data_IF_483007112982
#
_entry.id   IF_483007112982
#
_cell.length_a   1.000
_cell.length_b   1.000
_cell.length_c   1.000
_cell.angle_alpha   90.00
_cell.angle_beta   90.00
_cell.angle_gamma   90.00
#
_symmetry.space_group_name_H-M   'P 1'
#
loop_
_entity.id
_entity.type
_entity.pdbx_description
1 polymer ?
#
# COMPACT_ATOMS: atom_id res chain seq x y z
N UNK A 1 22.30 12.93 5.81
CA UNK A 1 22.56 11.95 5.28
C UNK A 1 22.33 11.92 3.76
N UNK A 2 23.18 11.11 2.92
CA UNK A 2 22.61 11.63 1.43
C UNK A 2 21.01 10.82 1.20
N UNK A 3 20.30 11.31 0.17
CA UNK A 3 18.79 10.82 0.26
C UNK A 3 19.11 9.92 -0.88
N UNK A 4 18.59 8.58 -0.56
CA UNK A 4 18.12 7.49 -0.93
C UNK A 4 17.61 7.22 -2.68
N UNK A 5 18.13 6.93 -3.34
CA UNK A 5 17.57 6.37 -4.90
C UNK A 5 16.41 5.49 -4.32
N UNK A 6 15.59 5.68 -4.92
CA UNK A 6 14.39 4.96 -5.59
C UNK A 6 14.04 4.81 -6.73
N UNK A 7 13.65 3.60 -7.12
CA UNK A 7 12.95 3.40 -8.53
C UNK A 7 11.49 3.09 -7.87
N UNK A 8 10.65 4.05 -8.81
CA UNK A 8 9.44 4.05 -8.91
C UNK A 8 8.97 2.87 -10.28
N UNK A 9 8.18 2.36 -10.29
CA UNK A 9 7.61 1.47 -11.62
C UNK A 9 5.95 1.86 -11.47
N UNK A 10 5.44 2.22 -12.03
CA UNK A 10 4.16 3.14 -12.35
C UNK A 10 3.52 3.66 -13.72
N UNK A 11 2.59 3.12 -13.84
CA UNK A 11 2.15 4.02 -15.23
C UNK A 11 1.82 5.21 -15.30
N UNK A 12 1.52 5.70 -14.25
CA UNK A 12 1.53 7.29 -14.22
C UNK A 12 1.42 7.22 -12.34
N UNK A 13 2.25 9.25 -12.61
CA UNK A 13 2.14 9.23 -10.99
C UNK A 13 0.89 10.00 -10.04
N UNK A 14 1.55 9.15 -8.78
CA UNK A 14 0.53 8.86 -8.00
C UNK A 14 0.79 10.30 -6.74
N UNK A 15 -0.32 10.29 -5.66
CA UNK A 15 0.57 10.60 -4.83
C UNK A 15 1.64 10.48 -3.83
N UNK A 16 2.04 9.10 -3.53
CA UNK A 16 2.49 8.06 -3.16
C UNK A 16 3.85 8.48 -3.60
N UNK A 17 3.93 8.22 -5.11
CA UNK A 17 5.28 8.60 -5.82
C UNK A 17 5.38 10.09 -5.61
N UNK A 18 4.55 10.79 -5.43
CA UNK A 18 4.70 12.68 -5.15
C UNK A 18 5.42 12.76 -3.79
N UNK A 19 4.63 11.68 -2.89
CA UNK A 19 5.32 12.02 -1.60
C UNK A 19 7.21 11.49 -1.38
N UNK A 20 7.40 10.43 -2.35
CA UNK A 20 8.70 9.94 -2.73
C UNK A 20 9.77 10.56 -2.96
N UNK A 21 8.97 11.54 -4.20
CA UNK A 21 9.96 12.59 -4.47
C UNK A 21 10.52 13.69 -3.62
N UNK A 22 9.58 14.10 -2.33
CA UNK A 22 10.26 15.39 -1.50
C UNK A 22 11.12 14.31 -0.50
N UNK A 23 11.48 13.20 -0.48
CA UNK A 23 12.73 12.34 0.25
C UNK A 23 13.50 12.03 -0.05
N UNK A 24 13.50 11.61 -1.27
CA UNK A 24 14.89 10.38 -2.05
C UNK A 24 14.78 10.98 -3.29
N UNK A 25 15.92 10.34 -3.99
CA UNK A 25 15.72 10.82 -5.42
C UNK A 25 15.21 9.32 -5.97
N UNK A 26 13.92 10.04 -7.05
CA UNK A 26 13.18 8.93 -7.50
C UNK A 26 13.77 9.02 -9.13
N UNK A 27 13.77 7.31 -9.70
CA UNK A 27 13.76 7.21 -11.24
C UNK A 27 12.18 6.57 -11.32
N UNK A 28 11.51 7.31 -12.13
CA UNK A 28 10.37 6.60 -13.01
C UNK A 28 10.71 5.56 -13.74
N UNK A 29 9.63 4.71 -14.29
CA UNK A 29 10.33 3.50 -14.84
C UNK A 29 8.72 3.28 -15.21
N UNK A 30 8.38 2.92 -16.53
CA UNK A 30 7.00 2.14 -17.20
C UNK A 30 7.39 0.57 -16.96
N UNK A 31 6.10 -0.26 -16.36
CA UNK A 31 6.18 -1.50 -16.99
C UNK A 31 6.08 -1.80 -17.82
N UNK A 32 7.22 -3.05 -18.66
CA UNK A 32 7.20 -3.03 -19.88
C UNK A 32 8.35 -2.66 -20.54
N UNK A 33 8.89 -1.39 -19.59
CA UNK A 33 10.30 -0.57 -19.99
C UNK A 33 11.16 -0.89 -18.60
N UNK A 34 11.33 -1.81 -18.14
CA UNK A 34 12.72 -1.59 -17.21
C UNK A 34 14.07 -2.07 -17.52
N UNK A 35 14.50 -1.05 -17.10
CA UNK A 35 16.00 -0.70 -17.08
C UNK A 35 16.79 -1.78 -16.09
N UNK A 36 17.65 -2.69 -16.38
CA UNK A 36 17.88 -3.45 -15.36
C UNK A 36 19.25 -2.65 -14.37
N UNK A 37 19.98 -1.91 -15.12
CA UNK A 37 20.99 -1.47 -14.59
C UNK A 37 20.45 -0.51 -13.48
N UNK A 38 19.37 0.25 -13.81
CA UNK A 38 19.00 1.52 -12.85
C UNK A 38 18.35 0.38 -12.01
N UNK A 39 17.60 -0.50 -11.54
CA UNK A 39 17.74 -1.66 -10.48
C UNK A 39 18.29 -1.45 -9.95
N UNK A 40 19.58 -2.26 -10.51
CA UNK A 40 21.03 -3.22 -10.03
C UNK A 40 21.42 -1.60 -8.58
N UNK A 41 21.20 -0.09 -9.34
CA UNK A 41 21.89 0.77 -8.75
C UNK A 41 20.93 1.61 -7.50
N UNK A 42 19.72 1.05 -7.38
CA UNK A 42 18.96 1.78 -6.69
C UNK A 42 19.09 1.55 -5.66
N UNK A 43 18.66 1.92 -3.69
CA UNK A 43 19.06 1.60 -3.05
C UNK A 43 17.49 0.68 -2.66
N UNK A 44 16.26 0.83 -2.98
CA UNK A 44 14.83 0.37 -2.81
C UNK A 44 13.79 0.44 -4.29
N UNK A 45 13.03 -0.54 -4.52
CA UNK A 45 11.71 -0.04 -5.16
C UNK A 45 10.83 -0.11 -4.75
N UNK A 46 9.68 0.88 -5.59
CA UNK A 46 8.53 0.78 -5.10
C UNK A 46 7.72 0.32 -6.58
N UNK A 47 6.80 -0.52 -6.49
CA UNK A 47 5.72 -0.52 -7.52
C UNK A 47 4.54 -0.69 -7.39
N UNK A 48 3.75 0.93 -7.72
CA UNK A 48 2.81 1.60 -7.92
C UNK A 48 1.78 0.85 -8.86
N UNK A 49 0.92 0.01 -8.88
CA UNK A 49 0.10 -0.63 -9.79
C UNK A 49 -1.23 0.26 -9.18
N UNK A 50 -1.29 0.62 -8.51
CA UNK A 50 -3.01 1.45 -8.17
C UNK A 50 -3.08 2.46 -8.58
N UNK A 51 -2.82 3.01 -9.81
CA UNK A 51 -2.79 4.03 -10.77
C UNK A 51 -3.71 3.83 -11.46
N UNK A 52 -3.99 2.31 -12.37
CA UNK A 52 -5.06 1.90 -13.21
C UNK A 52 -5.89 0.99 -12.52
N UNK A 53 -6.36 0.54 -13.48
CA UNK A 53 -8.10 -0.43 -13.11
C UNK A 53 -7.18 -1.89 -13.00
N UNK A 54 -6.57 -2.17 -13.53
CA UNK A 54 -6.07 -3.41 -13.93
C UNK A 54 -4.86 -3.41 -13.41
N UNK A 55 -4.63 -4.30 -12.18
CA UNK A 55 -3.03 -4.54 -11.72
C UNK A 55 -1.92 -4.54 -12.42
N UNK A 56 -0.75 -4.35 -11.94
CA UNK A 56 0.26 -4.74 -13.29
C UNK A 56 0.54 -6.01 -13.28
N UNK A 57 0.86 -6.43 -14.31
CA UNK A 57 1.62 -7.44 -14.76
C UNK A 57 2.44 -7.32 -15.52
N UNK A 58 4.03 -8.20 -15.16
CA UNK A 58 5.39 -8.24 -15.34
C UNK A 58 5.54 -9.04 -16.69
N UNK A 59 6.60 -9.31 -17.23
CA UNK A 59 6.65 -9.33 -18.74
C UNK A 59 7.61 -10.49 -17.68
N UNK A 60 8.32 -11.70 -18.00
CA UNK A 60 8.29 -12.59 -17.92
C UNK A 60 10.08 -12.14 -17.10
N UNK A 61 10.72 -11.41 -18.23
CA UNK A 61 11.81 -10.77 -18.12
C UNK A 61 12.15 -9.62 -16.48
N UNK A 62 11.07 -8.88 -16.83
CA UNK A 62 10.91 -8.11 -15.93
C UNK A 62 10.80 -8.89 -14.50
N UNK A 63 9.92 -9.90 -14.47
CA UNK A 63 9.89 -10.27 -12.85
C UNK A 63 10.98 -11.09 -12.78
N UNK A 64 12.06 -11.59 -13.60
CA UNK A 64 13.06 -11.78 -12.79
C UNK A 64 14.22 -10.95 -12.57
N UNK A 65 14.25 -9.89 -13.08
CA UNK A 65 14.68 -8.85 -12.75
C UNK A 65 14.82 -8.20 -11.18
N UNK A 66 13.07 -8.53 -11.12
CA UNK A 66 12.98 -7.65 -9.74
C UNK A 66 13.35 -8.41 -8.99
N UNK A 67 12.64 -9.86 -8.81
CA UNK A 67 13.49 -11.32 -8.11
C UNK A 67 14.58 -11.33 -7.70
N UNK A 68 15.46 -10.93 -8.83
CA UNK A 68 16.89 -11.16 -8.45
C UNK A 68 17.49 -9.89 -7.36
N UNK A 69 16.38 -8.32 -7.70
CA UNK A 69 16.82 -7.61 -6.43
C UNK A 69 16.14 -8.07 -5.27
N UNK A 70 15.06 -8.78 -5.02
CA UNK A 70 14.11 -9.40 -3.73
C UNK A 70 15.33 -10.28 -3.26
N UNK A 71 15.92 -10.83 -4.10
CA UNK A 71 16.84 -12.11 -3.54
C UNK A 71 18.62 -11.48 -2.76
N UNK A 72 18.81 -9.80 -3.29
CA UNK A 72 20.06 -9.41 -3.06
C UNK A 72 19.68 -8.92 -1.83
N UNK A 73 18.46 -9.09 -1.11
CA UNK A 73 18.06 -7.57 -0.03
C UNK A 73 17.39 -6.66 -0.06
N UNK A 74 17.17 -6.14 -1.76
CA UNK A 74 16.80 -4.81 -1.84
C UNK A 74 14.93 -4.75 -1.25
N UNK A 75 15.07 -3.85 -0.49
CA UNK A 75 13.39 -3.25 -0.09
C UNK A 75 12.86 -3.25 -1.37
N UNK A 76 11.54 -3.78 -1.60
CA UNK A 76 10.34 -4.21 -2.82
C UNK A 76 9.11 -3.42 -1.91
N UNK A 77 8.70 -2.41 -2.32
CA UNK A 77 6.95 -2.28 -1.77
C UNK A 77 6.42 -2.99 -3.10
N UNK A 78 5.33 -3.54 -3.05
CA UNK A 78 4.95 -3.83 -4.18
C UNK A 78 3.13 -3.82 -4.33
N UNK A 79 2.60 -2.72 -4.42
CA UNK A 79 1.58 -2.51 -4.73
C UNK A 79 0.44 -2.90 -6.11
N UNK A 80 -0.47 -3.62 -5.70
CA UNK A 80 -1.51 -3.93 -6.72
C UNK A 80 -0.83 -4.61 -8.46
N UNK A 81 -0.07 -5.63 -7.90
CA UNK A 81 0.18 -6.59 -8.96
C UNK A 81 -0.21 -7.98 -8.98
N UNK A 82 0.20 -8.66 -9.79
CA UNK A 82 -0.80 -9.82 -9.88
C UNK A 82 0.22 -10.59 -9.40
N UNK A 83 1.29 -10.74 -9.74
CA UNK A 83 2.38 -11.42 -9.42
C UNK A 83 3.74 -11.09 -8.98
N UNK A 84 4.85 -11.27 -7.79
CA UNK A 84 5.64 -11.05 -8.01
C UNK A 84 6.10 -12.29 -6.65
N UNK A 85 7.67 -12.62 -6.45
CA UNK A 85 7.69 -13.62 -5.76
C UNK A 85 6.95 -14.80 -6.00
N UNK A 86 6.93 -14.95 -5.15
CA UNK A 86 5.51 -16.56 -4.60
C UNK A 86 4.32 -16.02 -4.94
N UNK A 87 4.17 -14.64 -4.64
CA UNK A 87 2.40 -14.08 -4.74
C UNK A 87 2.42 -14.20 -6.20
N UNK A 88 1.18 -15.32 -6.23
CA UNK A 88 -0.24 -15.26 -7.49
C UNK A 88 -1.28 -14.63 -7.01
N UNK A 89 -1.69 -13.84 -7.53
CA UNK A 89 -3.25 -13.20 -7.89
C UNK A 89 -4.44 -13.21 -8.66
N UNK A 90 -5.44 -14.06 -8.82
CA UNK A 90 -6.53 -13.54 -10.36
C UNK A 90 -7.24 -12.40 -10.04
N UNK A 91 -7.67 -12.27 -11.42
CA UNK A 91 -8.19 -10.76 -11.64
C UNK A 91 -8.68 -10.18 -10.29
N UNK A 92 -8.55 -8.98 -9.96
CA UNK A 92 -9.13 -8.26 -8.63
C UNK A 92 -10.79 -7.84 -8.43
N UNK A 93 -10.97 -7.67 -7.61
CA UNK A 93 -12.39 -7.86 -7.16
C UNK A 93 -12.21 -6.56 -6.13
N UNK A 94 -13.70 -6.39 -5.77
CA UNK A 94 -14.69 -5.13 -5.63
C UNK A 94 -14.25 -5.14 -3.68
N UNK A 95 -13.95 -4.28 -3.18
CA UNK A 95 -13.62 -4.10 -1.73
C UNK A 95 -15.00 -3.64 -0.95
N UNK A 96 -16.13 -3.27 -1.50
CA UNK A 96 -17.60 -2.71 -1.42
C UNK A 96 -17.93 -3.38 0.22
N UNK A 97 -17.54 -4.59 0.15
CA UNK A 97 -18.65 -5.30 1.58
C UNK A 97 -17.49 -5.75 2.59
N UNK A 98 -16.00 -5.39 1.99
CA UNK A 98 -14.93 -5.51 2.78
C UNK A 98 -14.40 -4.25 4.29
N UNK A 99 -13.70 -4.88 5.12
CA UNK A 99 -13.20 -3.59 6.09
C UNK A 99 -11.75 -4.18 6.08
N UNK A 100 -10.99 -3.07 6.25
CA UNK A 100 -9.11 -3.23 6.58
C UNK A 100 -9.08 -3.26 7.64
N UNK A 101 -8.60 -4.56 8.42
CA UNK A 101 -7.89 -4.40 10.04
C UNK A 101 -6.88 -4.70 10.30
N UNK A 102 -6.19 -3.67 11.01
CA UNK A 102 -4.92 -3.35 11.10
C UNK A 102 -4.48 -4.96 12.57
N UNK A 103 -3.83 -5.35 11.76
CA UNK A 103 -3.46 -7.16 12.56
C UNK A 103 -2.35 -6.65 12.75
N UNK A 104 -1.78 -5.80 12.80
CA UNK A 104 -0.14 -5.69 13.07
C UNK A 104 0.35 -6.30 14.47
N UNK A 105 0.94 -7.27 15.13
CA UNK A 105 0.92 -8.00 16.22
C UNK A 105 2.88 -7.87 16.81
N UNK A 106 3.22 -8.22 15.15
CA UNK A 106 5.42 -8.16 15.19
C UNK A 106 5.61 -6.66 14.55
N UNK A 107 4.78 -5.57 13.75
CA UNK A 107 4.35 -4.92 13.21
C UNK A 107 3.48 -3.32 13.77
N UNK A 108 4.89 -2.55 14.28
CA UNK A 108 4.05 -1.80 15.12
C UNK A 108 4.27 -0.16 14.59
N UNK A 109 3.08 0.54 13.89
CA UNK A 109 2.71 1.38 13.52
C UNK A 109 1.93 2.72 14.49
N UNK A 110 3.08 4.04 14.78
CA UNK A 110 2.60 4.81 15.25
C UNK A 110 1.52 5.82 15.01
N UNK A 111 0.01 5.00 15.72
CA UNK A 111 -1.11 5.99 15.67
C UNK A 111 -2.05 4.99 15.08
N UNK A 112 -1.46 3.21 15.11
CA UNK A 112 -2.32 2.27 15.02
C UNK A 112 -2.52 1.29 16.17
N UNK A 113 -3.67 0.34 16.04
CA UNK A 113 -3.79 -0.21 17.16
C UNK A 113 -4.25 -1.34 16.84
N UNK A 114 -3.87 -2.44 17.25
CA UNK A 114 -4.03 -3.98 16.68
C UNK A 114 -6.73 -4.10 16.84
N UNK A 115 -6.65 -4.18 15.80
CA UNK A 115 -8.17 -4.04 15.46
C UNK A 115 -8.58 -2.96 14.86
N UNK A 116 -7.49 -2.05 14.76
CA UNK A 116 -8.26 -0.58 13.76
C UNK A 116 -8.93 -1.01 13.15
N UNK A 117 -9.85 -0.27 12.17
CA UNK A 117 -10.33 -0.72 10.99
C UNK A 117 -10.24 0.16 10.34
N UNK A 118 -9.72 0.38 8.83
CA UNK A 118 -9.53 1.30 8.24
C UNK A 118 -10.37 1.03 6.84
N UNK A 119 -10.57 2.28 6.07
CA UNK A 119 -11.77 1.70 5.12
C UNK A 119 -11.26 2.96 3.61
N UNK A 120 -11.14 2.10 2.70
CA UNK A 120 -10.67 2.00 1.43
C UNK A 120 -11.22 2.73 0.59
N UNK A 121 -12.80 2.78 1.03
CA UNK A 121 -13.48 3.61 -0.18
C UNK A 121 -14.28 2.86 -1.14
N UNK A 122 -14.81 1.73 -1.26
CA UNK A 122 -15.06 0.81 -2.41
C UNK A 122 -13.58 0.29 -3.38
N UNK A 123 -12.74 0.12 -2.60
CA UNK A 123 -11.48 -0.50 -3.78
C UNK A 123 -11.68 -1.37 -4.53
N UNK A 124 -10.75 -1.91 -5.07
CA UNK A 124 -9.98 -3.05 -6.01
C UNK A 124 -9.41 -3.71 -5.05
N UNK A 125 -9.18 -5.50 -4.80
CA UNK A 125 -8.07 -6.13 -4.70
C UNK A 125 -7.87 -7.20 -5.15
N UNK A 126 -6.58 -7.35 -5.26
CA UNK A 126 -5.95 -8.98 -5.43
C UNK A 126 -5.98 -10.05 -4.88
N UNK A 127 -6.59 -10.62 -4.01
CA UNK A 127 -7.01 -11.53 -3.55
C UNK A 127 -5.92 -12.80 -4.23
N UNK A 128 -4.44 -12.56 -3.30
CA UNK A 128 -3.53 -13.57 -3.28
C UNK A 128 -3.53 -15.25 -3.01
N UNK A 129 -3.62 -16.41 -3.90
CA UNK A 129 -3.73 -17.86 -3.59
C UNK A 129 -3.08 -18.26 -2.14
N UNK A 130 -3.92 -18.99 -1.43
CA UNK A 130 -3.47 -19.24 -0.34
C UNK A 130 -2.25 -19.79 0.03
N UNK A 131 -1.34 -20.76 -1.24
CA UNK A 131 -0.63 -21.50 -1.30
C UNK A 131 0.47 -20.46 -1.56
N UNK A 132 0.43 -19.69 -2.53
CA UNK A 132 1.42 -18.56 -2.70
C UNK A 132 1.93 -17.35 -1.71
N UNK A 133 1.33 -17.31 -0.66
CA UNK A 133 1.49 -16.22 0.54
C UNK A 133 1.85 -16.84 1.64
N UNK A 134 2.93 -15.88 1.77
CA UNK A 134 3.13 -16.11 3.37
C UNK A 134 2.10 -16.34 4.31
N UNK A 135 2.53 -17.15 5.14
CA UNK A 135 1.25 -17.38 6.69
C UNK A 135 1.70 -16.52 7.61
N UNK A 136 2.44 -15.92 8.17
CA UNK A 136 3.27 -15.25 8.58
C UNK A 136 2.08 -13.67 9.44
N UNK A 137 1.89 -13.73 10.76
CA UNK A 137 0.49 -12.25 10.82
C UNK A 137 0.85 -11.42 10.00
N UNK A 138 -0.26 -10.99 8.71
CA UNK A 138 -0.10 -9.70 8.09
C UNK A 138 -0.13 -8.42 9.03
N UNK A 139 -0.04 -7.38 8.17
CA UNK A 139 0.06 -5.41 8.82
C UNK A 139 -1.41 -5.47 8.66
N UNK A 140 -2.51 -5.73 7.74
CA UNK A 140 -3.53 -5.41 7.30
C UNK A 140 -4.17 -6.78 6.66
N UNK A 141 -5.48 -7.06 6.96
CA UNK A 141 -6.62 -8.10 6.47
C UNK A 141 -7.57 -7.69 6.29
N UNK A 142 -8.32 -7.88 5.17
CA UNK A 142 -9.79 -7.59 4.77
C UNK A 142 -10.72 -8.73 5.39
N UNK A 143 -11.96 -8.24 6.37
CA UNK A 143 -12.76 -9.32 7.15
C UNK A 143 -13.99 -8.96 5.88
N UNK A 144 -14.57 -9.42 5.77
CA UNK A 144 -16.49 -10.02 5.55
C UNK A 144 -17.38 -9.00 7.03
N UNK A 145 -18.08 -8.22 6.56
CA UNK A 145 -19.28 -7.48 7.27
C UNK A 145 -19.36 -8.37 8.85
N UNK A 146 -19.50 -7.69 10.02
CA UNK A 146 -20.38 -7.17 10.25
C UNK A 146 -19.76 -6.22 11.10
N UNK A 147 -18.28 -5.65 11.04
CA UNK A 147 -16.92 -4.82 11.55
C UNK A 147 -18.06 -3.83 12.20
N UNK A 148 -19.19 -3.19 11.73
CA UNK A 148 -19.34 -1.95 12.27
C UNK A 148 -20.48 -1.90 13.57
N UNK A 149 -21.04 -3.46 13.79
CA UNK A 149 -21.87 -4.18 15.07
C UNK A 149 -20.72 -4.17 15.66
N UNK A 150 -19.68 -4.38 15.42
CA UNK A 150 -18.70 -5.04 17.09
C UNK A 150 -17.45 -5.45 16.69
N UNK A 151 -16.23 -4.82 18.08
CA UNK A 151 -15.58 -4.86 17.88
C UNK A 151 -14.85 -5.92 17.18
N UNK A 152 -13.81 -5.98 16.43
CA UNK A 152 -13.14 -7.17 15.35
C UNK A 152 -12.19 -7.80 16.39
N UNK A 153 -12.63 -9.51 16.92
CA UNK A 153 -11.56 -10.48 17.10
C UNK A 153 -10.67 -10.62 15.94
N UNK A 154 -9.31 -10.22 16.08
CA UNK A 154 -8.23 -9.78 15.70
C UNK A 154 -7.59 -11.54 15.20
N UNK A 155 -7.64 -11.98 16.33
CA UNK A 155 -7.24 -13.78 15.99
C UNK A 155 -7.87 -13.95 15.34
N UNK A 156 -9.30 -14.00 15.40
CA UNK A 156 -9.98 -15.01 14.40
C UNK A 156 -10.00 -14.11 12.80
N UNK A 157 -9.52 -13.05 13.03
CA UNK A 157 -9.47 -12.22 11.38
C UNK A 157 -7.72 -12.78 11.03
N UNK A 158 -6.87 -12.72 11.50
CA UNK A 158 -6.18 -13.59 11.49
C UNK A 158 -5.51 -14.62 10.85
N UNK A 159 -6.92 -15.74 11.50
CA UNK A 159 -6.85 -17.02 11.50
C UNK A 159 -8.24 -17.43 9.75
N UNK A 160 -8.65 -16.20 9.48
CA UNK A 160 -9.47 -16.57 8.08
C UNK A 160 -8.71 -16.65 7.10
N UNK A 161 -9.45 -16.42 6.29
CA UNK A 161 -8.54 -16.90 4.58
C UNK A 161 -7.59 -16.52 4.46
N UNK A 162 -6.54 -16.70 4.02
CA UNK A 162 -5.26 -16.13 3.55
C UNK A 162 -5.34 -15.40 2.37
N UNK A 163 -6.10 -15.94 1.44
CA UNK A 163 -6.69 -14.89 0.50
C UNK A 163 -7.22 -13.51 1.01
N UNK A 164 -7.55 -13.25 2.14
CA UNK A 164 -7.96 -11.84 2.51
C UNK A 164 -6.79 -10.92 3.05
N UNK A 165 -5.45 -10.97 2.53
CA UNK A 165 -4.42 -10.32 2.79
C UNK A 165 -4.58 -9.20 2.29
N UNK A 166 -4.18 -8.17 2.51
CA UNK A 166 -4.34 -7.06 2.09
C UNK A 166 -2.96 -5.93 2.17
N UNK A 167 -2.07 -6.31 3.68
CA UNK A 167 -1.03 -5.37 3.70
C UNK A 167 0.08 -6.81 4.10
N UNK A 168 1.55 -7.15 3.78
CA UNK A 168 2.14 -7.82 4.80
C UNK A 168 3.52 -7.89 3.84
N UNK A 169 4.03 -8.43 5.09
CA UNK A 169 5.31 -8.93 4.56
C UNK A 169 5.69 -10.46 3.85
N UNK A 170 5.91 -10.97 2.22
CA UNK A 170 6.40 -11.87 2.18
C UNK A 170 7.68 -11.94 2.31
N UNK A 171 7.65 -13.23 1.75
CA UNK A 171 9.50 -14.47 2.27
C UNK A 171 10.16 -14.15 0.53
N UNK A 172 11.58 -13.30 0.69
CA UNK A 172 12.01 -13.34 1.66
C UNK A 172 11.08 -11.91 1.93
N UNK A 173 11.49 -11.43 3.81
CA UNK A 173 10.99 -10.05 4.86
C UNK A 173 11.19 -8.68 3.73
N UNK A 174 11.76 -8.14 3.00
CA UNK A 174 12.46 -7.11 2.16
C UNK A 174 11.04 -7.08 0.95
N UNK A 175 10.47 -7.83 0.46
CA UNK A 175 9.29 -7.79 0.38
C UNK A 175 7.84 -7.26 0.45
N UNK A 176 7.42 -6.32 0.70
CA UNK A 176 6.47 -5.67 1.13
C UNK A 176 5.13 -5.81 0.43
N UNK A 177 4.13 -6.64 0.02
CA UNK A 177 3.29 -6.33 -0.58
C UNK A 177 1.85 -5.75 -0.08
N UNK A 178 1.41 -5.30 -0.99
CA UNK A 178 0.26 -4.95 -0.64
C UNK A 178 -1.01 -4.89 -2.23
N UNK A 179 -1.98 -5.81 -1.85
CA UNK A 179 -3.00 -6.01 -2.68
C UNK A 179 -4.31 -4.90 -3.20
N UNK A 180 -4.20 -3.94 -3.03
CA UNK A 180 -5.06 -3.44 -2.72
C UNK A 180 -4.46 -2.04 -3.58
N UNK A 181 -5.35 -1.22 -4.20
CA UNK A 181 -4.83 0.98 -4.33
C UNK A 181 -4.43 1.29 -3.49
N UNK A 182 -3.64 1.58 -2.97
CA UNK A 182 -2.75 2.07 -1.94
C UNK A 182 -2.71 4.23 -2.67
N UNK A 183 -2.43 3.79 -3.50
CA UNK A 183 -1.13 5.36 -4.21
C UNK A 183 -2.00 6.57 -4.36
N UNK A 184 -3.53 6.36 -4.56
CA UNK A 184 -4.13 7.31 -4.65
C UNK A 184 -4.83 7.94 -3.53
N UNK A 185 -4.48 7.71 -2.39
CA UNK A 185 -5.34 7.55 -0.92
C UNK A 185 -5.88 8.98 -0.78
N UNK A 186 -5.41 9.98 -1.20
CA UNK A 186 -5.48 11.52 -0.35
C UNK A 186 -6.98 11.37 -1.74
N UNK A 187 -7.07 11.45 -3.16
CA UNK A 187 -8.16 11.08 -3.58
C UNK A 187 -9.19 10.25 -3.01
N UNK A 188 -8.67 9.16 -2.76
CA UNK A 188 -9.64 8.31 -2.70
C UNK A 188 -10.54 8.16 -1.68
N UNK A 189 -10.25 9.08 -0.63
CA UNK A 189 -11.37 9.62 0.96
C UNK A 189 -10.84 8.62 1.86
N UNK A 190 -9.26 7.82 2.04
CA UNK A 190 -9.96 7.01 2.38
C UNK A 190 -9.83 7.49 4.18
N UNK A 191 -10.60 6.50 5.24
CA UNK A 191 -10.96 7.27 6.54
C UNK A 191 -10.58 5.34 7.45
N UNK A 192 -9.92 6.18 8.82
CA UNK A 192 -9.93 7.29 9.16
C UNK A 192 -8.56 8.04 8.99
N UNK A 193 -8.44 9.36 8.31
CA UNK A 193 -7.34 9.94 7.82
C UNK A 193 -6.08 10.19 8.68
N UNK A 194 -6.20 9.86 9.73
CA UNK A 194 -5.22 10.34 10.57
C UNK A 194 -4.31 8.87 10.94
N UNK A 195 -5.12 7.74 10.46
CA UNK A 195 -4.42 6.12 10.82
C UNK A 195 -3.99 6.32 9.86
N UNK A 196 -4.68 6.16 8.47
CA UNK A 196 -3.75 6.36 6.79
C UNK A 196 -2.47 7.32 6.73
N UNK A 197 -2.83 8.42 7.41
CA UNK A 197 -1.37 8.95 7.45
C UNK A 197 -0.15 8.05 8.48
N UNK A 198 -0.76 7.41 9.45
CA UNK A 198 0.28 6.63 9.88
C UNK A 198 1.04 5.73 9.57
N UNK A 199 -0.34 4.92 7.85
CA UNK A 199 0.33 3.83 7.44
C UNK A 199 1.29 4.38 6.23
N UNK A 200 0.89 5.46 5.89
CA UNK A 200 1.66 6.62 4.55
C UNK A 200 3.23 6.74 4.86
N UNK A 201 3.04 7.08 6.39
CA UNK A 201 4.77 7.45 7.11
C UNK A 201 5.63 6.03 7.37
N UNK A 202 4.21 5.00 7.58
CA UNK A 202 5.34 4.09 7.77
C UNK A 202 5.78 3.53 6.54
N UNK A 203 5.08 3.17 5.42
CA UNK A 203 5.55 2.75 3.98
C UNK A 203 6.66 3.57 3.49
N UNK A 204 6.66 4.66 3.78
CA UNK A 204 7.66 5.26 3.12
C UNK A 204 8.96 5.91 4.17
N UNK A 205 8.74 5.29 5.18
CA UNK A 205 10.20 5.65 6.11
C UNK A 205 10.81 4.13 5.77
N UNK A 206 10.00 2.68 5.93
CA UNK A 206 10.10 1.37 5.67
C UNK A 206 11.05 1.71 4.08
N UNK A 207 10.95 1.91 3.54
CA UNK A 207 11.04 2.25 2.04
C UNK A 207 12.58 2.98 2.04
N UNK A 208 12.29 4.36 2.56
CA UNK A 208 13.41 5.37 2.18
C UNK A 208 14.71 5.56 3.75
N UNK A 209 13.83 4.55 4.66
CA UNK A 209 14.86 5.35 6.53
C UNK A 209 14.03 6.65 6.95
N UNK A 210 13.59 7.55 5.94
CA UNK A 210 13.12 8.71 6.27
C UNK A 210 11.88 8.97 6.89
N UNK A 211 11.56 9.68 8.14
CA UNK A 211 10.19 9.85 8.05
C UNK A 211 10.01 11.34 7.84
N UNK A 212 8.24 11.23 7.29
CA UNK A 212 7.75 12.55 6.63
C UNK A 212 7.21 12.95 7.70
N UNK A 213 6.57 14.41 7.19
CA UNK A 213 5.57 15.17 8.28
C UNK A 213 4.29 14.56 7.96
N UNK A 214 3.08 14.76 9.13
CA UNK A 214 2.05 14.56 8.63
C UNK A 214 1.35 15.92 7.42
N UNK A 215 1.99 16.77 7.57
CA UNK A 215 1.37 18.41 6.73
C UNK A 215 2.40 18.16 5.44
N UNK A 216 3.39 17.11 5.17
CA UNK A 216 3.32 16.77 3.63
C UNK A 216 2.20 15.96 2.92
N UNK A 217 1.26 15.07 3.80
CA UNK A 217 0.30 14.48 3.41
C UNK A 217 -0.80 15.85 3.36
N UNK A 218 -1.36 16.17 2.01
CA UNK A 218 -1.93 17.22 2.12
C UNK A 218 -3.91 16.93 1.68
N UNK A 219 -4.34 17.69 2.13
CA UNK A 219 -6.19 16.96 2.50
C UNK A 219 -6.62 17.78 1.21
N UNK A 220 -6.86 17.22 -0.22
CA UNK A 220 -8.11 17.44 -0.54
C UNK A 220 -9.24 17.84 -0.47
N UNK A 221 -9.75 17.18 0.74
CA UNK A 221 -11.13 17.99 1.58
C UNK A 221 -11.14 18.61 2.65
N UNK A 222 -11.39 19.68 3.00
CA UNK A 222 -11.46 20.14 4.50
C UNK A 222 -12.72 19.93 5.14
N UNK A 223 -13.54 19.22 5.48
CA UNK A 223 -14.70 19.17 6.10
C UNK A 223 -14.62 20.32 7.27
N UNK A 224 -14.81 21.43 6.88
CA UNK A 224 -15.14 22.88 8.19
C UNK A 224 -16.73 22.17 8.64
N UNK A 225 -17.01 21.98 9.57
CA UNK A 225 -17.90 22.43 10.71
C UNK A 225 -18.86 23.58 10.21
N UNK A 226 -20.07 23.23 10.10
CA UNK A 226 -21.12 24.57 9.69
C UNK A 226 -21.06 25.59 10.81
N UNK A 227 -20.85 26.88 10.59
CA UNK A 227 -20.67 27.88 11.26
C UNK A 227 -22.44 28.68 10.95
N UNK A 228 -23.05 29.12 11.52
CA UNK A 228 -24.32 29.31 12.02
C UNK A 228 -23.85 31.24 11.54
N UNK A 229 -24.75 31.49 10.24
CA UNK A 229 -24.09 32.80 9.31
C UNK A 229 -23.17 32.71 8.55
N UNK A 230 -22.86 31.42 7.69
CA UNK A 230 -21.68 31.58 6.53
C UNK A 230 -23.00 31.27 6.00
N UNK A 231 -21.97 32.30 4.40
CA UNK A 231 -23.38 32.21 3.09
C UNK A 231 -22.79 30.65 2.37
N UNK A 232 -23.59 29.53 2.17
CA UNK A 232 -24.05 28.47 1.09
C UNK A 232 -22.95 28.32 0.09
N UNK A 233 -23.40 29.40 -0.46
CA UNK A 233 -22.64 29.40 -2.25
C UNK A 233 -20.94 29.74 -2.05
N UNK A 234 -20.49 30.05 -0.75
CA UNK A 234 -18.90 30.12 -0.40
C UNK A 234 -18.45 28.86 -0.08
N UNK A 235 -18.91 28.35 0.01
CA UNK A 235 -18.51 26.88 0.77
C UNK A 235 -18.38 25.63 -0.45
N UNK A 236 -19.08 25.96 -1.63
CA UNK A 236 -19.00 24.78 -2.95
C UNK A 236 -17.75 25.56 -3.55
#
# INVERSE_FOLDING_TARGET
MEKKTIIVITRQTSDLSSLLEKVSIVHEMQPGQLVKEQLDKSDAIAILGGTHEEPIVFQPKERIWLEEQIQKGKKVFCEYCQSLGDVYSPTPVSTRAFRLIFCGEETSIEGLKKGDVLEDQCNMVTKPHDITCSHKTPILQYMDTDVHAYEPNVDNVVKSQISNRALWFDEPENLLFCSFRVTNFIRARFAPKAKWKSLIQYLIHWLTGEKISFDLIEEEYSIKPYQEGENLEQRL
#
